data_IF_959895234601
#
_entry.id   IF_959895234601
#
_cell.length_a   1.000
_cell.length_b   1.000
_cell.length_c   1.000
_cell.angle_alpha   90.00
_cell.angle_beta   90.00
_cell.angle_gamma   90.00
#
_symmetry.space_group_name_H-M   'P 1'
#
loop_
_entity.id
_entity.type
_entity.pdbx_description
1 polymer ?
#
# COMPACT_ATOMS: atom_id res chain seq x y z
N UNK A 1 -14.02 6.97 -0.81
CA UNK A 1 -12.99 6.71 -0.41
C UNK A 1 -12.30 7.53 -1.20
N UNK A 2 -10.96 8.24 -1.27
CA UNK A 2 -10.37 8.97 -2.25
C UNK A 2 -9.08 7.86 -2.47
N UNK A 3 -8.28 8.11 -3.22
CA UNK A 3 -7.17 7.77 -3.48
C UNK A 3 -5.99 8.44 -2.31
N UNK A 4 -6.22 9.99 -2.38
CA UNK A 4 -5.89 10.38 -1.41
C UNK A 4 -5.26 9.89 0.27
N UNK A 5 -6.64 9.67 0.43
CA UNK A 5 -7.35 9.06 1.94
C UNK A 5 -6.80 7.25 1.98
N UNK A 6 -5.93 6.59 0.86
CA UNK A 6 -5.69 5.27 0.71
C UNK A 6 -4.66 5.49 0.53
N UNK A 7 -3.91 6.57 0.03
CA UNK A 7 -2.53 6.89 0.06
C UNK A 7 -2.05 7.30 1.37
N UNK A 8 -2.47 7.91 2.33
CA UNK A 8 -2.33 8.53 3.53
C UNK A 8 -2.27 6.91 4.79
N UNK A 9 -3.11 6.02 4.19
CA UNK A 9 -3.32 4.82 5.28
C UNK A 9 -2.06 4.09 4.60
N UNK A 10 -1.54 3.68 3.56
CA UNK A 10 -0.77 3.14 2.77
C UNK A 10 0.79 3.70 3.50
N UNK A 11 1.01 5.03 3.31
CA UNK A 11 2.13 5.55 4.41
C UNK A 11 2.40 5.62 5.47
N UNK A 12 1.27 5.51 6.68
CA UNK A 12 1.38 5.61 7.62
C UNK A 12 1.61 3.89 8.02
N UNK A 13 1.25 3.14 7.49
CA UNK A 13 1.72 1.61 7.93
C UNK A 13 2.80 1.27 7.36
N UNK A 14 3.51 1.98 6.14
CA UNK A 14 4.50 2.10 5.80
C UNK A 14 6.05 2.14 6.69
N UNK A 15 5.39 3.66 7.58
CA UNK A 15 6.43 4.23 8.54
C UNK A 15 6.50 3.32 9.53
N UNK A 16 5.51 2.63 10.03
CA UNK A 16 5.42 1.67 11.40
C UNK A 16 6.02 1.06 10.82
N UNK A 17 5.90 0.17 9.65
CA UNK A 17 6.60 -1.12 9.24
C UNK A 17 7.93 -0.78 9.05
N UNK A 18 8.59 -0.13 8.30
CA UNK A 18 9.77 0.28 7.71
C UNK A 18 10.63 1.41 8.82
N UNK A 19 11.51 1.07 9.88
CA UNK A 19 12.05 2.02 10.87
C UNK A 19 12.65 2.82 10.31
N UNK A 20 13.65 2.15 9.14
CA UNK A 20 14.34 3.54 8.68
C UNK A 20 13.66 4.51 7.36
N UNK A 21 12.54 4.09 6.79
CA UNK A 21 11.80 4.82 6.51
C UNK A 21 11.12 6.13 6.83
N UNK A 22 11.28 6.98 6.61
CA UNK A 22 10.64 8.82 6.49
C UNK A 22 9.89 9.10 5.16
N UNK A 23 9.00 10.06 5.72
CA UNK A 23 8.05 10.76 5.05
C UNK A 23 8.57 11.15 3.64
N UNK A 24 9.80 11.75 3.65
CA UNK A 24 10.67 12.97 2.83
C UNK A 24 11.01 11.41 1.80
N UNK A 25 11.30 10.65 2.75
CA UNK A 25 11.81 9.39 1.41
C UNK A 25 10.89 8.35 1.04
N UNK A 26 9.21 8.75 1.11
CA UNK A 26 8.27 7.79 -0.06
C UNK A 26 8.03 8.90 -1.24
N UNK A 27 8.50 7.97 -2.02
CA UNK A 27 8.21 8.30 -3.38
C UNK A 27 7.47 7.43 -4.21
N UNK A 28 5.99 7.73 -4.11
CA UNK A 28 4.97 7.08 -4.68
C UNK A 28 5.66 6.12 -6.18
N UNK A 29 6.09 7.20 -7.00
CA UNK A 29 6.44 6.56 -8.25
C UNK A 29 7.50 5.27 -8.19
N UNK A 30 8.35 5.42 -7.31
CA UNK A 30 9.51 4.50 -7.21
C UNK A 30 9.06 3.13 -6.53
N UNK A 31 10.25 2.38 -6.81
CA UNK A 31 9.19 0.84 -6.41
C UNK A 31 10.13 0.83 -4.92
N UNK A 32 8.85 -0.01 -4.17
CA UNK A 32 9.38 -0.45 -3.29
C UNK A 32 10.21 -1.14 -2.76
N UNK A 33 11.34 -1.62 -3.42
CA UNK A 33 12.36 -2.05 -3.25
C UNK A 33 13.36 -0.82 -3.39
N UNK A 34 13.49 0.12 -3.81
CA UNK A 34 14.50 1.85 -4.15
C UNK A 34 13.71 2.23 -2.89
N UNK A 35 12.81 1.82 -1.61
CA UNK A 35 12.53 2.62 -0.69
C UNK A 35 12.90 1.85 0.29
N UNK A 36 13.70 0.34 0.02
CA UNK A 36 14.44 -0.13 1.31
C UNK A 36 12.95 -1.70 1.50
N UNK A 37 11.99 -1.17 0.95
CA UNK A 37 10.73 -1.98 1.50
C UNK A 37 11.35 -3.39 1.06
N UNK A 38 10.88 -4.39 2.14
CA UNK A 38 10.71 -6.01 1.79
C UNK A 38 9.75 -6.14 1.32
N UNK A 39 9.20 -7.75 0.98
CA UNK A 39 8.32 -8.28 0.61
C UNK A 39 7.66 -8.68 2.02
N UNK A 40 8.00 -9.04 2.90
CA UNK A 40 7.50 -9.22 4.14
C UNK A 40 7.02 -7.92 4.68
N UNK A 41 7.44 -7.17 4.47
CA UNK A 41 6.96 -5.91 5.10
C UNK A 41 5.77 -5.20 3.88
N UNK A 42 5.83 -5.76 2.72
CA UNK A 42 4.65 -5.41 1.84
C UNK A 42 3.56 -5.50 1.90
N UNK A 43 4.10 -7.26 2.98
CA UNK A 43 2.17 -8.01 2.83
C UNK A 43 2.15 -7.83 4.48
N UNK A 44 3.06 -7.03 5.00
CA UNK A 44 1.94 -6.32 6.63
C UNK A 44 1.77 -4.78 6.34
N UNK A 45 2.36 -4.47 5.62
CA UNK A 45 1.66 -3.00 5.59
C UNK A 45 0.06 -3.23 4.37
N UNK A 46 0.22 -4.02 3.32
CA UNK A 46 -1.12 -4.51 2.60
C UNK A 46 -1.71 -4.82 3.73
N UNK A 47 -1.83 -5.61 4.47
CA UNK A 47 -2.69 -6.17 5.75
C UNK A 47 -3.40 -5.44 6.42
N UNK A 48 -2.19 -4.37 6.83
CA UNK A 48 -2.80 -3.70 7.98
C UNK A 48 -3.86 -2.88 7.06
N UNK A 49 -3.57 -1.77 5.82
CA UNK A 49 -4.13 -1.17 4.95
C UNK A 49 -5.55 -2.29 4.89
N UNK A 50 -5.81 -2.94 4.36
CA UNK A 50 -7.01 -4.20 4.14
C UNK A 50 -7.25 -3.73 5.31
N UNK A 51 -6.93 -4.21 6.29
CA UNK A 51 -7.70 -4.08 7.31
C UNK A 51 -8.45 -2.96 7.81
N UNK A 52 -7.61 -1.44 7.94
CA UNK A 52 -8.56 -0.58 8.00
C UNK A 52 -9.09 0.14 7.06
N UNK A 53 -8.85 0.01 5.88
CA UNK A 53 -10.09 0.29 4.81
C UNK A 53 -11.09 -0.93 4.88
N UNK A 54 -11.20 -1.61 5.37
CA UNK A 54 -12.34 -3.09 5.29
C UNK A 54 -12.57 -3.51 3.80
N UNK A 55 -11.53 -3.70 2.82
CA UNK A 55 -11.48 -4.17 2.02
C UNK A 55 -10.55 -5.82 1.44
N UNK A 56 -10.57 -6.19 0.55
CA UNK A 56 -9.92 -7.46 0.27
C UNK A 56 -9.32 -7.50 -1.22
N UNK A 57 -8.21 -7.92 -0.96
CA UNK A 57 -7.61 -7.98 -2.63
C UNK A 57 -6.75 -9.27 -2.48
N UNK A 58 -6.86 -10.04 -3.48
CA UNK A 58 -6.31 -11.50 -3.37
C UNK A 58 -4.74 -11.35 -3.27
N UNK A 59 -4.08 -12.68 -3.00
CA UNK A 59 -2.74 -12.01 -3.22
C UNK A 59 -1.99 -12.56 -3.98
N UNK A 60 -2.97 -12.53 -5.40
CA UNK A 60 -2.09 -12.98 -6.70
C UNK A 60 -1.88 -11.67 -7.42
N UNK A 61 -2.86 -10.62 -7.01
CA UNK A 61 -2.72 -9.19 -7.13
C UNK A 61 -1.71 -8.66 -6.78
N UNK A 62 -1.45 -8.91 -5.74
CA UNK A 62 -0.26 -8.20 -4.98
C UNK A 62 1.35 -8.68 -5.19
N UNK A 63 1.10 -9.42 -6.15
CA UNK A 63 2.88 -10.22 -6.69
C UNK A 63 3.06 -9.14 -7.92
N UNK A 64 2.02 -8.60 -8.20
CA UNK A 64 2.45 -7.76 -9.57
C UNK A 64 2.64 -6.03 -9.18
N UNK A 65 2.74 -5.98 -7.80
CA UNK A 65 3.45 -4.90 -7.61
C UNK A 65 4.50 -4.37 -7.54
N UNK A 66 4.96 -3.54 -7.67
CA UNK A 66 6.21 -2.65 -7.92
C UNK A 66 6.15 -1.38 -7.23
N UNK A 67 5.16 -0.39 -6.96
CA UNK A 67 5.13 0.63 -6.44
C UNK A 67 4.42 0.31 -5.53
N UNK A 68 4.22 2.38 -4.83
CA UNK A 68 3.36 2.27 -4.06
C UNK A 68 1.74 3.11 -4.80
N UNK A 69 2.23 3.78 -5.82
CA UNK A 69 0.92 4.21 -6.84
C UNK A 69 -0.12 2.59 -7.15
N UNK A 70 1.06 1.95 -7.87
CA UNK A 70 0.42 0.58 -8.23
C UNK A 70 -0.77 -0.07 -7.13
N UNK A 71 0.08 -0.09 -5.91
CA UNK A 71 -0.64 -0.39 -4.66
C UNK A 71 -2.05 0.26 -4.20
N UNK A 72 -1.90 1.60 -4.27
CA UNK A 72 -2.95 2.23 -3.82
C UNK A 72 -4.42 2.40 -5.20
N UNK A 73 -3.67 2.24 -6.66
CA UNK A 73 -4.70 1.90 -7.60
C UNK A 73 -5.43 0.42 -7.17
N UNK A 74 -4.71 -0.33 -6.94
CA UNK A 74 -5.42 -1.55 -6.84
C UNK A 74 -6.32 -1.61 -5.05
N UNK A 75 -5.71 -0.98 -4.03
CA UNK A 75 -6.53 -0.58 -3.13
C UNK A 75 -7.90 0.11 -3.14
N UNK A 76 -7.74 1.24 -4.28
CA UNK A 76 -8.91 2.01 -4.53
C UNK A 76 -10.26 1.19 -5.35
N UNK A 77 -9.63 0.24 -6.69
CA UNK A 77 -10.38 -0.42 -7.80
C UNK A 77 -11.27 -1.54 -6.13
N UNK A 78 -10.21 -1.96 -5.52
CA UNK A 78 -11.27 -2.92 -4.19
C UNK A 78 -12.06 -2.34 -3.93
N UNK A 79 -11.77 -0.96 -3.29
CA UNK A 79 -12.65 -0.20 -2.23
C UNK A 79 -14.33 0.90 -3.40
N UNK A 80 -14.12 0.64 -4.84
CA UNK A 80 -15.12 0.96 -5.73
C UNK A 80 -15.87 -0.36 -5.95
N UNK A 81 -15.23 -1.47 -6.09
CA UNK A 81 -16.34 -1.92 -5.95
C UNK A 81 -16.83 -3.31 -5.00
N UNK A 82 -16.47 -3.07 -3.80
CA UNK A 82 -17.01 -2.86 -2.51
C UNK A 82 -18.32 -2.40 -2.63
N UNK A 83 -18.44 -1.20 -2.88
CA UNK A 83 -19.37 -0.01 -3.03
C UNK A 83 -19.96 0.03 -4.19
N UNK A 84 -19.96 -0.71 -4.60
CA UNK A 84 -21.25 -1.32 -5.90
C UNK A 84 -21.53 -2.52 -5.57
#
# INVERSE_FOLDING_TARGET
>A
MTREVILGVVKKHLLQTVEDLTEDRIDPSKSMKELGVNSLDIVEVVSCAMRELRIKVPRSDLSKLSNIDGLVDLLHQAAVHRAS
#
